data_IF_818639687756
#
_entry.id   IF_818639687756
#
_cell.length_a   1.000
_cell.length_b   1.000
_cell.length_c   1.000
_cell.angle_alpha   90.00
_cell.angle_beta   90.00
_cell.angle_gamma   90.00
#
_symmetry.space_group_name_H-M   'P 1'
#
loop_
_entity.id
_entity.type
_entity.pdbx_description
1 polymer ?
#
# COMPACT_ATOMS: atom_id res chain seq x y z
N UNK A 1 2.01 -17.57 19.47
CA UNK A 1 2.48 -18.86 18.19
C UNK A 1 4.11 -17.78 17.51
N UNK A 2 4.97 -18.88 17.48
CA UNK A 2 6.21 -18.37 16.56
C UNK A 2 5.16 -18.67 15.19
N UNK A 3 5.30 -17.76 14.36
CA UNK A 3 5.27 -17.52 12.49
C UNK A 3 6.67 -17.60 11.74
N UNK A 4 6.23 -18.98 11.44
CA UNK A 4 7.59 -19.62 10.45
C UNK A 4 7.21 -18.72 9.15
N UNK A 5 8.26 -18.03 9.15
CA UNK A 5 7.98 -16.74 7.57
C UNK A 5 9.36 -17.22 6.65
N UNK A 6 9.08 -16.63 5.08
CA UNK A 6 9.94 -17.19 4.15
C UNK A 6 9.78 -15.87 3.58
N UNK A 7 11.41 -15.39 3.47
CA UNK A 7 12.00 -14.00 2.77
C UNK A 7 10.88 -13.90 1.31
N UNK A 8 10.20 -13.20 0.67
CA UNK A 8 10.18 -13.25 -1.04
C UNK A 8 10.40 -12.02 -1.43
N UNK A 9 10.54 -12.03 -2.63
CA UNK A 9 10.77 -10.82 -3.35
C UNK A 9 9.40 -10.97 -4.39
N UNK A 10 8.83 -9.98 -4.68
CA UNK A 10 7.59 -10.32 -5.49
C UNK A 10 7.26 -8.30 -6.31
N UNK A 11 7.66 -8.74 -7.67
CA UNK A 11 7.49 -7.32 -8.62
C UNK A 11 5.97 -6.97 -8.49
N UNK A 12 5.96 -5.51 -8.34
CA UNK A 12 4.49 -4.74 -8.59
C UNK A 12 4.49 -4.43 -9.43
N UNK A 13 5.49 -4.22 -10.54
CA UNK A 13 4.93 -3.50 -11.69
C UNK A 13 4.29 -3.81 -12.67
N UNK A 14 2.89 -2.97 -12.89
CA UNK A 14 1.72 -3.28 -13.63
C UNK A 14 0.63 -4.28 -12.69
N UNK A 15 0.94 -4.28 -11.60
CA UNK A 15 0.03 -5.06 -10.23
C UNK A 15 -0.96 -4.23 -10.14
N UNK A 16 -2.42 -4.49 -9.60
CA UNK A 16 -3.32 -3.80 -8.77
C UNK A 16 -2.79 -3.68 -7.47
N UNK A 17 -2.85 -3.12 -6.71
CA UNK A 17 -2.60 -2.98 -5.19
C UNK A 17 -3.78 -2.45 -4.32
N UNK A 18 -4.52 -2.73 -3.56
CA UNK A 18 -5.48 -2.28 -2.64
C UNK A 18 -5.02 -1.87 -1.07
N UNK A 19 -5.36 -0.94 -0.64
CA UNK A 19 -4.77 -0.24 0.32
C UNK A 19 -6.24 0.26 1.04
N UNK A 20 -6.47 -0.44 2.02
CA UNK A 20 -7.77 -0.36 2.90
C UNK A 20 -7.48 0.93 4.65
N UNK A 21 -8.16 1.79 4.45
CA UNK A 21 -7.76 2.65 5.46
C UNK A 21 -7.30 4.17 4.65
N UNK A 22 -7.74 4.67 5.50
CA UNK A 22 -7.02 6.62 4.97
C UNK A 22 -5.83 6.95 5.94
N UNK A 23 -6.16 6.69 6.92
CA UNK A 23 -5.16 7.53 8.07
C UNK A 23 -3.33 7.41 7.92
N UNK A 24 -2.51 7.31 8.87
CA UNK A 24 -1.37 8.02 8.53
C UNK A 24 -0.84 5.99 8.15
N UNK A 25 -1.14 5.69 8.60
CA UNK A 25 -0.57 3.81 8.12
C UNK A 25 -0.70 3.38 6.71
N UNK A 26 -1.97 3.91 6.38
CA UNK A 26 -2.12 3.97 4.91
C UNK A 26 -1.21 4.75 4.00
N UNK A 27 -1.27 5.96 4.48
CA UNK A 27 -0.29 7.04 3.62
C UNK A 27 0.93 6.25 3.38
N UNK A 28 1.79 5.66 4.76
CA UNK A 28 3.32 5.03 4.66
C UNK A 28 2.81 3.96 3.62
N UNK A 29 2.25 3.37 3.79
CA UNK A 29 2.02 1.99 2.91
C UNK A 29 2.20 2.49 1.26
N UNK A 30 1.09 3.24 1.35
CA UNK A 30 0.84 4.40 -0.46
C UNK A 30 2.11 4.61 -0.96
N UNK A 31 2.86 5.34 0.46
CA UNK A 31 4.25 5.92 0.02
C UNK A 31 5.36 4.82 -0.32
N UNK A 32 5.43 3.73 0.15
CA UNK A 32 5.97 2.92 0.02
C UNK A 32 5.53 2.19 -1.39
N UNK A 33 4.30 2.17 -2.05
CA UNK A 33 4.36 1.46 -3.14
C UNK A 33 4.42 2.29 -4.28
N UNK A 34 4.11 3.68 -4.26
CA UNK A 34 4.65 4.55 -5.39
C UNK A 34 5.98 4.30 -5.65
N UNK A 35 6.75 3.50 -5.39
CA UNK A 35 7.93 3.68 -5.81
C UNK A 35 8.02 2.39 -7.03
N UNK A 36 6.92 1.63 -6.62
CA UNK A 36 7.03 0.31 -7.30
C UNK A 36 6.12 0.38 -9.10
N UNK A 37 5.90 1.27 -9.57
CA UNK A 37 5.26 1.46 -10.89
C UNK A 37 4.09 0.49 -10.96
N UNK A 38 2.95 0.72 -10.07
CA UNK A 38 2.31 -0.15 -9.57
C UNK A 38 0.96 0.25 -9.62
N UNK A 39 -0.20 0.00 -9.46
CA UNK A 39 -1.90 0.73 -9.86
C UNK A 39 -2.14 0.54 -8.53
N UNK A 40 -2.45 1.89 -7.69
CA UNK A 40 -2.56 1.56 -6.30
C UNK A 40 -4.22 2.30 -6.38
N UNK A 41 -5.15 1.42 -5.53
CA UNK A 41 -6.78 2.06 -5.18
C UNK A 41 -6.26 2.26 -3.95
N UNK A 42 -6.77 3.03 -2.66
CA UNK A 42 -7.14 3.33 -1.62
C UNK A 42 -8.34 3.09 -1.52
N UNK A 43 -9.41 3.13 -0.52
CA UNK A 43 -10.62 3.11 0.24
C UNK A 43 -10.73 2.85 1.45
N UNK A 44 -11.47 4.42 1.84
CA UNK A 44 -11.73 4.64 3.28
C UNK A 44 -12.78 5.95 3.12
N UNK A 45 -13.85 5.96 4.61
CA UNK A 45 -14.86 6.84 4.40
C UNK A 45 -14.25 8.25 4.44
N UNK A 46 -12.84 8.32 4.94
CA UNK A 46 -12.09 9.50 5.10
C UNK A 46 -10.41 9.65 4.63
N UNK A 47 -10.16 10.48 4.15
CA UNK A 47 -8.49 9.94 3.30
C UNK A 47 -7.49 11.39 4.53
N UNK A 48 -6.17 10.76 4.45
CA UNK A 48 -5.57 11.99 5.10
C UNK A 48 -4.90 12.81 4.16
N UNK A 49 -4.69 14.33 4.12
CA UNK A 49 -4.56 15.02 3.08
C UNK A 49 -3.74 14.74 2.48
N UNK A 50 -2.59 14.23 2.60
CA UNK A 50 -1.61 13.69 1.78
C UNK A 50 -1.80 12.72 0.46
N UNK A 51 -2.88 11.91 0.86
CA UNK A 51 -3.55 10.78 0.04
C UNK A 51 -4.04 11.50 -1.17
N UNK A 52 -3.93 13.04 -1.73
CA UNK A 52 -4.64 13.68 -2.52
C UNK A 52 -3.55 13.82 -3.99
N UNK A 53 -2.67 12.69 -4.14
CA UNK A 53 -2.08 12.38 -5.63
C UNK A 53 -3.23 12.18 -6.57
#
# INVERSE_FOLDING_TARGET
MAHKYIPISISLADRACLVVGGGLVALRKVESLLEYDTAITVVAPEAHEKLEY
#
